data_IF_296216209232
#
_entry.id   IF_296216209232
#
_cell.length_a   1.000
_cell.length_b   1.000
_cell.length_c   1.000
_cell.angle_alpha   90.00
_cell.angle_beta   90.00
_cell.angle_gamma   90.00
#
_symmetry.space_group_name_H-M   'P 1'
#
loop_
_entity.id
_entity.type
_entity.pdbx_description
1 polymer ?
#
# COMPACT_ATOMS: atom_id res chain seq x y z
N UNK A 1 20.03 2.80 -7.69
CA UNK A 1 20.10 3.26 -6.62
C UNK A 1 18.70 3.21 -5.76
N UNK A 2 18.62 3.44 -4.84
CA UNK A 2 17.39 2.97 -3.62
C UNK A 2 17.25 4.22 -3.15
N UNK A 3 16.56 5.24 -3.04
CA UNK A 3 16.03 6.83 -2.58
C UNK A 3 14.81 6.61 -1.75
N UNK A 4 14.45 7.46 -0.73
CA UNK A 4 14.11 7.23 0.32
C UNK A 4 12.70 8.67 -0.19
N UNK A 5 11.66 8.49 -0.57
CA UNK A 5 10.55 9.31 -0.88
C UNK A 5 9.54 9.89 0.68
N UNK A 6 9.97 10.68 1.53
CA UNK A 6 8.37 10.98 2.66
C UNK A 6 7.30 10.82 1.75
N UNK A 7 6.25 10.21 2.04
CA UNK A 7 4.78 10.63 2.09
C UNK A 7 4.05 11.21 2.74
N UNK A 8 3.21 12.65 3.00
CA UNK A 8 2.41 12.53 4.13
C UNK A 8 1.61 11.64 4.02
N UNK A 9 0.91 11.61 5.19
CA UNK A 9 0.05 11.32 5.90
C UNK A 9 -1.28 11.91 6.82
N UNK A 10 -2.16 11.64 6.65
CA UNK A 10 -2.87 12.43 8.26
C UNK A 10 -2.94 11.56 9.25
N UNK A 11 -2.23 10.66 9.40
CA UNK A 11 -2.11 9.68 10.14
C UNK A 11 -1.57 9.85 11.64
N UNK A 12 -1.77 10.01 13.09
CA UNK A 12 -0.68 10.09 13.87
C UNK A 12 1.01 9.72 13.84
N UNK A 13 0.68 8.45 13.22
CA UNK A 13 2.33 7.82 12.80
C UNK A 13 3.39 8.81 12.03
N UNK A 14 2.25 9.61 10.80
CA UNK A 14 3.16 10.78 10.40
C UNK A 14 3.38 10.32 9.10
N UNK A 15 4.48 10.76 8.03
CA UNK A 15 5.04 9.99 6.81
C UNK A 15 5.05 8.97 6.73
N UNK A 16 4.69 8.04 5.52
CA UNK A 16 5.37 6.92 5.37
C UNK A 16 6.27 6.84 4.49
N UNK A 17 6.96 5.92 4.52
CA UNK A 17 8.26 5.87 3.25
C UNK A 17 8.00 5.01 2.17
N UNK A 18 8.11 5.98 1.32
CA UNK A 18 8.13 5.10 0.13
C UNK A 18 9.83 5.27 -0.95
N UNK A 19 10.01 3.84 -1.38
CA UNK A 19 11.37 3.71 -1.82
C UNK A 19 10.91 4.04 -3.28
N UNK A 20 11.69 4.63 -4.02
CA UNK A 20 12.58 4.72 -5.54
C UNK A 20 13.70 3.86 -5.43
N UNK A 21 13.32 2.82 -6.47
CA UNK A 21 14.54 1.90 -6.56
C UNK A 21 15.03 2.35 -8.18
N UNK A 22 16.14 3.44 -8.30
CA UNK A 22 16.77 3.58 -10.03
C UNK A 22 17.46 2.39 -10.37
N UNK A 23 16.50 1.24 -11.08
CA UNK A 23 16.97 0.37 -11.88
C UNK A 23 15.94 -0.45 -13.09
N UNK A 24 16.40 -1.30 -13.76
CA UNK A 24 15.73 -1.54 -14.70
C UNK A 24 14.87 -3.24 -14.36
N UNK A 25 13.68 -3.01 -14.03
CA UNK A 25 12.73 -1.79 -13.98
C UNK A 25 12.68 -0.76 -12.60
N UNK A 26 12.28 0.33 -13.36
CA UNK A 26 12.38 1.04 -12.75
C UNK A 26 10.86 1.18 -11.76
N UNK A 27 11.31 1.26 -10.26
CA UNK A 27 10.65 0.14 -9.42
C UNK A 27 10.17 1.23 -7.96
N UNK A 28 8.79 1.27 -7.79
CA UNK A 28 8.55 2.12 -6.62
C UNK A 28 8.01 1.14 -5.44
N UNK A 29 8.86 1.43 -4.03
CA UNK A 29 7.90 0.41 -3.32
C UNK A 29 7.11 1.16 -2.25
N UNK A 30 5.63 0.83 -2.11
CA UNK A 30 4.62 1.69 -1.35
C UNK A 30 4.12 2.98 -1.84
N UNK A 31 3.57 3.57 -2.05
CA UNK A 31 2.61 4.74 -2.77
C UNK A 31 1.87 5.58 -1.77
N UNK A 32 1.57 5.00 -0.66
CA UNK A 32 0.94 6.63 0.50
C UNK A 32 -0.47 6.02 -0.03
N UNK A 33 -1.54 7.09 0.79
CA UNK A 33 -2.69 6.94 0.72
C UNK A 33 -3.45 7.84 -0.65
N UNK A 34 -4.26 7.28 -1.06
CA UNK A 34 -4.84 8.22 -2.53
C UNK A 34 -5.88 9.21 -1.83
N UNK A 35 -4.53 10.51 -1.40
CA UNK A 35 -5.32 12.23 -1.48
C UNK A 35 -4.38 12.59 -2.16
N UNK A 36 -4.55 13.58 -2.70
CA UNK A 36 -4.18 15.04 -3.28
C UNK A 36 -2.53 15.13 -2.96
N UNK A 37 -2.42 15.30 -1.40
CA UNK A 37 -1.40 16.30 -0.65
C UNK A 37 -0.64 15.13 -0.94
N UNK A 38 -0.72 13.69 -1.09
CA UNK A 38 0.14 12.78 -0.79
C UNK A 38 0.50 12.23 -2.06
N UNK A 39 -0.02 12.21 -3.12
CA UNK A 39 -0.17 12.62 -4.37
C UNK A 39 1.28 13.43 -5.07
N UNK A 40 0.70 14.78 -4.50
CA UNK A 40 2.01 15.64 -4.97
C UNK A 40 2.96 15.71 -4.00
N UNK A 41 3.39 15.35 -3.24
CA UNK A 41 4.59 14.89 -2.46
C UNK A 41 5.97 13.77 -3.29
N UNK A 42 4.62 12.55 -3.87
CA UNK A 42 5.34 11.63 -4.37
C UNK A 42 5.47 11.83 -5.65
N UNK A 43 4.88 12.58 -6.39
CA UNK A 43 5.30 13.55 -7.83
C UNK A 43 6.49 14.36 -7.44
N UNK A 44 6.55 15.13 -6.74
CA UNK A 44 8.04 16.10 -6.38
C UNK A 44 8.64 15.10 -5.87
N UNK A 45 9.10 13.91 -4.92
CA UNK A 45 10.04 13.65 -4.49
C UNK A 45 10.78 12.46 -6.19
N UNK A 46 10.00 12.21 -6.92
CA UNK A 46 9.85 11.65 -8.26
C UNK A 46 10.69 12.24 -9.22
N UNK A 47 9.97 13.69 -8.90
CA UNK A 47 11.05 14.84 -9.71
C UNK A 47 12.54 15.25 -9.38
N UNK A 48 12.24 15.36 -8.25
CA UNK A 48 14.24 15.29 -7.40
C UNK A 48 15.31 14.19 -8.20
N UNK A 49 14.59 13.22 -8.30
CA UNK A 49 15.37 12.01 -9.44
C UNK A 49 15.11 12.23 -10.87
N UNK A 50 14.30 13.25 -11.40
CA UNK A 50 14.12 13.26 -12.83
C UNK A 50 12.98 11.92 -13.20
N UNK A 51 12.25 11.97 -12.31
CA UNK A 51 11.21 11.10 -12.80
C UNK A 51 9.60 11.50 -12.91
N UNK A 52 8.73 10.93 -13.44
CA UNK A 52 7.74 11.21 -13.06
C UNK A 52 6.91 9.70 -12.46
N UNK A 53 5.78 9.49 -12.87
CA UNK A 53 4.39 8.73 -12.23
C UNK A 53 4.37 7.53 -13.78
N UNK A 54 4.70 8.45 -14.71
CA UNK A 54 4.56 8.00 -15.98
C UNK A 54 6.07 6.96 -16.32
N UNK A 55 6.84 7.00 -15.64
CA UNK A 55 7.96 6.21 -15.95
C UNK A 55 8.45 5.44 -15.12
N UNK A 56 7.16 4.71 -14.10
CA UNK A 56 7.38 3.85 -13.65
C UNK A 56 6.71 2.43 -13.81
N UNK A 57 7.89 1.68 -13.72
CA UNK A 57 7.30 0.07 -14.81
C UNK A 57 7.13 -1.20 -13.82
N UNK A 58 7.32 -0.67 -12.85
CA UNK A 58 7.07 -1.85 -11.25
C UNK A 58 6.67 -1.06 -9.99
N UNK A 59 5.50 -1.85 -9.27
CA UNK A 59 4.37 -1.16 -8.09
C UNK A 59 5.09 -2.35 -7.08
N UNK A 60 5.94 -2.07 -5.84
CA UNK A 60 5.77 -3.25 -4.91
C UNK A 60 5.30 -2.78 -4.31
N UNK A 61 4.39 -3.50 -3.41
CA UNK A 61 3.48 -3.28 -2.29
C UNK A 61 3.41 -4.38 -1.01
N UNK A 62 3.96 -3.46 -0.16
CA UNK A 62 4.61 -4.08 1.46
C UNK A 62 3.46 -4.83 1.71
N UNK A 63 1.93 -4.36 2.25
CA UNK A 63 1.54 -4.59 3.16
C UNK A 63 0.31 -4.08 2.87
N UNK A 64 -1.12 -4.63 3.29
CA UNK A 64 -2.51 -3.69 2.99
C UNK A 64 -2.58 -2.27 3.62
N UNK A 65 -2.11 -1.98 4.85
CA UNK A 65 -2.41 -0.49 5.50
C UNK A 65 -2.49 0.71 4.35
N UNK A 66 -3.60 1.34 4.35
CA UNK A 66 -3.91 2.39 3.14
C UNK A 66 -2.86 3.51 3.51
N UNK A 67 -1.82 3.48 3.85
CA UNK A 67 -1.05 4.59 3.69
C UNK A 67 0.55 3.77 2.92
N UNK A 68 0.40 2.54 3.00
CA UNK A 68 1.03 2.11 1.83
C UNK A 68 0.55 1.24 0.42
N UNK A 69 -0.68 1.26 0.31
CA UNK A 69 -0.92 0.83 -0.92
C UNK A 69 -2.55 1.82 -1.53
N UNK A 70 -2.67 2.75 -1.03
CA UNK A 70 -3.63 3.79 -1.24
C UNK A 70 -3.76 4.04 -2.61
N UNK A 71 -2.53 4.94 -3.04
CA UNK A 71 -2.44 5.39 -4.63
C UNK A 71 -2.08 3.79 -5.79
N UNK A 72 -1.45 2.76 -5.38
CA UNK A 72 -1.32 1.82 -6.01
C UNK A 72 -2.32 1.77 -7.49
N UNK A 73 -3.48 1.86 -7.34
CA UNK A 73 -4.61 1.90 -8.43
C UNK A 73 -4.34 3.22 -9.08
N UNK A 74 -4.13 4.25 -8.87
CA UNK A 74 -3.98 5.69 -9.88
C UNK A 74 -2.33 5.95 -10.37
N UNK A 75 -1.53 5.43 -9.59
CA UNK A 75 -0.13 5.21 -10.32
C UNK A 75 -0.25 3.87 -11.65
N UNK A 76 -0.64 2.96 -10.91
CA UNK A 76 -0.86 1.65 -12.17
C UNK A 76 -1.36 2.07 -13.43
N UNK A 77 -2.18 2.85 -13.28
CA UNK A 77 -3.11 3.54 -14.38
C UNK A 77 -2.57 4.41 -15.16
N UNK A 78 -1.75 5.33 -14.46
CA UNK A 78 -0.95 6.21 -15.18
C UNK A 78 0.05 5.69 -15.82
N UNK A 79 1.04 5.01 -15.24
CA UNK A 79 2.31 4.50 -15.59
C UNK A 79 2.29 3.29 -16.64
N UNK A 80 1.14 2.01 -16.28
CA UNK A 80 1.22 0.94 -16.75
C UNK A 80 1.86 -0.08 -16.11
N UNK A 81 2.80 0.44 -15.04
CA UNK A 81 3.50 -0.85 -14.05
C UNK A 81 3.01 -1.67 -13.58
N UNK A 82 3.65 -2.99 -13.45
CA UNK A 82 3.14 -4.13 -13.17
C UNK A 82 3.43 -4.04 -11.92
N UNK A 83 2.00 -4.56 -11.09
CA UNK A 83 1.80 -4.55 -9.51
C UNK A 83 2.15 -5.60 -8.78
N UNK A 84 3.27 -5.33 -7.78
CA UNK A 84 3.67 -6.73 -7.39
C UNK A 84 3.36 -6.72 -5.83
N UNK A 85 2.43 -7.95 -5.24
CA UNK A 85 2.77 -7.85 -3.81
C UNK A 85 2.24 -9.24 -3.52
N UNK A 86 2.69 -9.96 -2.34
CA UNK A 86 2.66 -11.05 -1.49
C UNK A 86 1.07 -12.09 -1.69
N UNK A 87 0.82 -12.70 -2.36
CA UNK A 87 -0.11 -13.69 -3.12
C UNK A 87 -1.45 -13.60 -2.04
N UNK A 88 -1.48 -13.94 -0.89
CA UNK A 88 -2.60 -13.55 0.23
C UNK A 88 -2.75 -11.76 -0.20
N UNK A 89 -2.48 -10.83 -0.02
CA UNK A 89 -2.96 -9.31 -0.42
C UNK A 89 -3.56 -9.33 -1.91
N UNK A 90 -3.37 -10.17 -2.97
CA UNK A 90 -3.78 -10.04 -3.84
C UNK A 90 -5.42 -9.95 -4.52
N UNK A 91 -5.76 -10.94 -4.00
CA UNK A 91 -7.64 -11.30 -3.65
C UNK A 91 -8.02 -9.89 -2.58
N UNK A 92 -7.13 -9.31 -1.80
CA UNK A 92 -7.53 -8.46 -1.30
C UNK A 92 -7.63 -6.88 -1.70
N UNK A 93 -6.63 -6.87 -2.20
CA UNK A 93 -6.50 -5.39 -3.15
C UNK A 93 -7.78 -5.74 -4.54
N UNK A 94 -7.77 -6.58 -5.33
CA UNK A 94 -8.62 -6.67 -6.44
C UNK A 94 -10.20 -6.46 -5.45
N UNK A 95 -10.46 -6.57 -4.70
CA UNK A 95 -11.78 -6.72 -3.89
C UNK A 95 -11.67 -5.25 -2.68
N UNK A 96 -11.56 -3.60 -2.99
CA UNK A 96 -10.68 -2.98 -2.10
C UNK A 96 -12.01 -2.62 -0.99
N UNK A 97 -13.32 -2.62 -1.59
CA UNK A 97 -13.89 -2.11 -0.41
C UNK A 97 -14.45 -2.62 0.43
N UNK A 98 -15.01 -4.05 -0.35
CA UNK A 98 -15.38 -5.49 0.27
C UNK A 98 -14.52 -6.16 0.97
N UNK A 99 -13.39 -5.85 0.99
CA UNK A 99 -12.05 -6.26 1.86
C UNK A 99 -11.81 -5.36 3.43
N UNK A 100 -11.59 -4.12 2.83
CA UNK A 100 -11.73 -2.97 3.95
C UNK A 100 -12.73 -3.09 5.14
N UNK A 101 -14.34 -3.07 4.52
CA UNK A 101 -15.56 -3.25 5.21
C UNK A 101 -15.53 -4.51 5.98
N UNK A 102 -14.79 -5.68 5.22
CA UNK A 102 -14.46 -6.81 5.83
C UNK A 102 -13.57 -7.05 7.26
N UNK A 103 -12.34 -6.35 7.00
CA UNK A 103 -11.56 -6.42 8.17
C UNK A 103 -12.12 -5.16 9.40
N UNK A 104 -12.75 -4.12 9.02
CA UNK A 104 -13.92 -3.32 9.90
C UNK A 104 -14.57 -4.14 10.60
N UNK A 105 -15.13 -4.96 9.94
CA UNK A 105 -16.11 -5.86 10.63
C UNK A 105 -15.57 -6.42 11.68
N UNK A 106 -14.43 -7.21 11.30
CA UNK A 106 -13.82 -8.37 12.06
C UNK A 106 -12.98 -7.43 13.44
N UNK A 107 -12.53 -6.38 13.31
CA UNK A 107 -11.86 -5.37 14.12
C UNK A 107 -13.02 -5.01 15.10
N UNK A 108 -14.06 -4.31 14.63
CA UNK A 108 -15.50 -4.03 15.69
C UNK A 108 -15.45 -5.07 17.04
N UNK A 109 -15.86 -6.88 16.00
CA UNK A 109 -16.12 -7.63 16.59
C UNK A 109 -15.06 -8.22 18.00
N UNK A 110 -13.22 -8.11 17.38
CA UNK A 110 -12.56 -8.51 18.04
C UNK A 110 -12.82 -7.19 19.61
N UNK A 111 -12.76 -6.20 19.41
CA UNK A 111 -12.96 -5.09 20.26
C UNK A 111 -14.24 -5.33 21.38
N UNK A 112 -15.45 -5.83 20.54
CA UNK A 112 -16.20 -6.22 21.65
C UNK A 112 -16.27 -7.49 22.71
N UNK A 113 -15.56 -8.36 21.71
CA UNK A 113 -15.36 -9.65 22.86
C UNK A 113 -14.34 -9.41 23.12
N UNK A 114 -13.12 -8.29 23.41
CA UNK A 114 -12.23 -7.99 24.44
C UNK A 114 -12.99 -7.22 25.37
N UNK A 115 -14.22 -6.57 25.12
CA UNK A 115 -15.04 -5.77 26.52
C UNK A 115 -14.63 -4.36 25.76
N UNK A 116 -14.25 -4.21 25.01
CA UNK A 116 -14.25 -2.55 24.65
C UNK A 116 -15.73 -2.57 24.38
N UNK A 117 -16.08 -1.12 24.85
CA UNK A 117 -17.50 -0.72 25.16
C UNK A 117 -17.88 -0.94 23.77
N UNK A 118 -19.69 -0.87 23.04
CA UNK A 118 -20.33 -0.78 22.40
C UNK A 118 -20.03 0.58 21.53
N UNK A 119 -20.33 1.26 22.01
CA UNK A 119 -20.28 2.67 21.61
C UNK A 119 -18.83 2.86 20.98
N UNK A 120 -17.76 2.51 21.79
CA UNK A 120 -16.34 3.16 21.40
C UNK A 120 -15.72 2.32 20.21
N UNK A 121 -16.50 1.07 19.90
CA UNK A 121 -16.26 -0.42 19.13
C UNK A 121 -16.93 0.48 18.04
N UNK A 122 -17.87 0.65 17.84
CA UNK A 122 -18.85 1.75 16.63
C UNK A 122 -18.07 2.97 16.29
N UNK A 123 -17.69 3.86 17.01
CA UNK A 123 -16.87 4.88 16.88
C UNK A 123 -15.41 4.45 15.86
N UNK A 124 -14.59 3.82 16.41
CA UNK A 124 -13.81 3.08 15.92
C UNK A 124 -13.86 2.74 14.41
N UNK A 125 -14.92 1.76 14.09
CA UNK A 125 -15.80 1.36 12.61
C UNK A 125 -16.01 2.78 12.24
N UNK A 126 -16.57 3.64 12.45
CA UNK A 126 -16.76 4.67 11.18
C UNK A 126 -15.73 5.76 11.47
N UNK A 127 -15.29 5.62 12.11
CA UNK A 127 -13.59 6.50 11.78
C UNK A 127 -13.12 5.53 10.43
N UNK A 128 -12.70 4.06 10.37
CA UNK A 128 -12.47 3.38 9.71
C UNK A 128 -13.30 3.43 8.31
N UNK A 129 -13.75 3.46 8.48
CA UNK A 129 -14.84 3.71 7.20
C UNK A 129 -14.79 4.92 6.63
N UNK A 130 -14.21 5.95 7.46
CA UNK A 130 -14.01 7.71 6.67
C UNK A 130 -12.82 7.35 5.70
N UNK A 131 -11.97 6.23 6.11
CA UNK A 131 -10.90 6.15 5.19
C UNK A 131 -10.61 5.27 3.97
N UNK A 132 -12.38 4.48 3.72
CA UNK A 132 -12.23 3.67 2.50
C UNK A 132 -12.07 4.07 1.42
N UNK A 133 -12.46 5.43 1.17
CA UNK A 133 -11.64 6.58 -0.14
C UNK A 133 -10.49 6.52 -0.77
N UNK A 134 -9.62 6.05 0.57
CA UNK A 134 -8.38 6.92 0.11
C UNK A 134 -7.47 5.41 -0.76
N UNK A 135 -8.27 4.29 -1.02
CA UNK A 135 -7.78 3.58 -1.83
C UNK A 135 -8.45 3.07 -3.23
N UNK A 136 -8.39 2.01 -3.87
CA UNK A 136 -9.61 1.60 -4.77
C UNK A 136 -8.87 0.15 -5.31
N UNK A 137 -9.77 -0.34 -5.65
CA UNK A 137 -9.36 -1.97 -6.52
C UNK A 137 -8.32 -1.47 -7.53
N UNK A 138 -6.85 -2.66 -7.33
CA UNK A 138 -6.31 -2.71 -8.08
C UNK A 138 -5.74 -3.90 -8.22
N UNK A 139 -5.77 -4.40 -9.43
CA UNK A 139 -4.94 -5.89 -9.67
C UNK A 139 -3.66 -6.25 -9.68
N UNK A 140 -3.30 -7.09 -8.65
CA UNK A 140 -1.62 -7.31 -8.97
C UNK A 140 -1.59 -8.46 -9.36
N UNK A 141 -0.81 -7.95 -10.64
CA UNK A 141 -0.16 -8.56 -12.09
C UNK A 141 0.95 -9.50 -11.68
N UNK A 142 1.42 -9.69 -10.38
CA UNK A 142 2.22 -10.71 -10.20
C UNK A 142 2.43 -11.19 -8.38
N UNK A 143 1.68 -12.14 -8.06
CA UNK A 143 1.49 -12.46 -6.65
C UNK A 143 2.95 -13.03 -6.46
N UNK A 144 3.65 -12.93 -5.28
CA UNK A 144 4.74 -13.10 -4.58
C UNK A 144 4.57 -13.72 -3.78
N UNK A 145 5.37 -15.14 -3.41
CA UNK A 145 5.27 -16.54 -2.91
C UNK A 145 6.43 -16.11 -2.19
N UNK A 146 5.74 -16.47 -0.62
CA UNK A 146 7.05 -16.47 0.62
C UNK A 146 8.30 -17.84 0.41
N UNK A 147 9.52 -16.96 0.26
CA UNK A 147 10.26 -18.03 0.34
C UNK A 147 10.87 -17.56 -1.58
N UNK A 148 10.01 -16.69 -2.41
CA UNK A 148 9.89 -16.39 -3.76
C UNK A 148 10.66 -15.51 -3.42
N UNK A 149 12.08 -14.90 -5.18
CA UNK A 149 12.84 -14.16 -5.30
C UNK A 149 11.97 -12.80 -5.98
N UNK A 150 12.33 -11.66 -6.27
CA UNK A 150 12.23 -10.51 -7.07
C UNK A 150 13.28 -9.88 -7.42
N UNK A 151 13.75 -9.64 -8.43
CA UNK A 151 15.46 -9.03 -9.12
C UNK A 151 14.42 -7.65 -9.61
N UNK A 152 15.74 -7.03 -8.77
CA UNK A 152 15.45 -5.88 -8.97
C UNK A 152 16.71 -5.21 -8.17
N UNK A 153 17.27 -3.73 -8.97
CA UNK A 153 18.52 -2.79 -8.28
C UNK A 153 19.96 -3.55 -8.43
N UNK A 154 19.86 -4.65 -9.54
CA UNK A 154 20.75 -5.50 -9.89
C UNK A 154 21.10 -6.86 -8.60
N UNK A 155 20.03 -7.13 -7.71
CA UNK A 155 20.10 -8.02 -6.42
C UNK A 155 18.73 -9.12 -6.87
N UNK A 156 18.84 -10.03 -5.79
CA UNK A 156 18.00 -10.82 -5.64
C UNK A 156 17.52 -10.42 -4.42
N UNK A 157 15.89 -10.26 -4.67
CA UNK A 157 15.47 -9.56 -3.14
C UNK A 157 14.71 -10.98 -2.71
N UNK A 158 14.39 -11.38 -1.64
CA UNK A 158 13.66 -13.08 -1.02
C UNK A 158 13.05 -12.28 -0.32
N UNK A 159 11.79 -12.68 -0.92
CA UNK A 159 10.39 -12.25 -0.79
C UNK A 159 10.46 -13.42 0.74
N UNK A 160 9.52 -12.98 1.70
CA UNK A 160 9.31 -13.15 3.52
C UNK A 160 8.28 -12.54 3.92
N UNK A 161 6.91 -13.31 3.96
CA UNK A 161 5.94 -13.40 4.33
C UNK A 161 5.43 -13.27 6.11
N UNK A 162 5.57 -11.79 6.47
CA UNK A 162 6.16 -12.02 8.06
C UNK A 162 4.85 -10.87 8.56
N UNK A 163 3.66 -11.88 8.92
CA UNK A 163 2.42 -11.89 8.95
C UNK A 163 2.29 -11.35 10.86
N UNK A 164 1.88 -10.24 11.41
CA UNK A 164 1.86 -10.12 12.91
C UNK A 164 1.49 -8.17 12.61
N UNK A 165 1.84 -7.06 12.39
CA UNK A 165 1.22 -5.98 12.02
C UNK A 165 0.51 -6.15 11.35
N UNK A 166 0.63 -6.48 10.26
CA UNK A 166 -0.83 -7.17 9.19
C UNK A 166 -0.35 -8.62 8.73
N UNK A 167 -1.80 -8.71 8.03
CA UNK A 167 -1.81 -10.23 7.86
C UNK A 167 -1.10 -10.14 6.82
N UNK A 168 -1.01 -9.48 5.99
CA UNK A 168 -0.21 -9.49 4.40
C UNK A 168 1.15 -9.30 4.56
#
# INVERSE_FOLDING_TARGET
>A
MIRLIPVPTPFAVGEVNCYLVEDDPLTLVDTGPDLGTSLAALEAGLAEHGRKVEDLERIVLTHQHIDHVGLAATLAERSGAEVCAIAPLAPWMERWHESIDADDRFGEELMLRHGVPEEQAAAVRKLSASFHDWGRNVRVDRPLEDGGALEFAGRTWKVLHRPGHSPS
#
